data_IF_413900357020
#
_entry.id   IF_413900357020
#
_cell.length_a   1.000
_cell.length_b   1.000
_cell.length_c   1.000
_cell.angle_alpha   90.00
_cell.angle_beta   90.00
_cell.angle_gamma   90.00
#
_symmetry.space_group_name_H-M   'P 1'
#
loop_
_entity.id
_entity.type
_entity.pdbx_description
1 polymer ?
#
# COMPACT_ATOMS: atom_id res chain seq x y z
N UNK A 1 -64.75 -26.15 17.82
CA UNK A 1 -63.41 -25.68 17.37
C UNK A 1 -62.47 -26.22 18.48
N UNK A 2 -61.60 -27.08 17.43
CA UNK A 2 -61.23 -28.38 17.64
C UNK A 2 -59.20 -27.53 17.87
N UNK A 3 -59.12 -28.05 19.72
CA UNK A 3 -57.59 -27.92 19.77
C UNK A 3 -56.92 -29.10 19.83
N UNK A 4 -55.63 -29.24 19.17
CA UNK A 4 -54.89 -30.40 19.42
C UNK A 4 -53.82 -30.23 19.90
N UNK A 5 -53.59 -30.83 20.93
CA UNK A 5 -52.40 -30.76 21.74
C UNK A 5 -51.05 -31.89 21.26
N UNK A 6 -50.48 -31.30 21.19
CA UNK A 6 -48.92 -31.76 20.27
C UNK A 6 -48.30 -32.12 21.40
N UNK A 7 -48.14 -34.28 21.08
CA UNK A 7 -46.84 -34.83 22.21
C UNK A 7 -45.46 -33.97 22.03
N UNK A 8 -44.35 -33.84 23.09
CA UNK A 8 -43.31 -33.82 22.64
C UNK A 8 -41.96 -34.99 22.92
N UNK A 9 -41.45 -34.84 21.76
CA UNK A 9 -40.40 -36.19 21.31
C UNK A 9 -39.19 -35.89 22.50
N UNK A 10 -38.37 -36.85 22.74
CA UNK A 10 -37.52 -37.21 24.17
C UNK A 10 -36.33 -36.80 23.08
N UNK A 11 -35.21 -36.02 23.43
CA UNK A 11 -33.74 -35.50 22.80
C UNK A 11 -32.81 -36.89 22.93
N UNK A 12 -32.08 -37.17 22.35
CA UNK A 12 -31.04 -38.09 22.40
C UNK A 12 -30.11 -37.53 23.43
N UNK A 13 -29.41 -38.61 24.16
CA UNK A 13 -28.37 -38.80 25.35
C UNK A 13 -27.42 -38.54 24.25
N UNK A 14 -26.27 -38.27 24.46
CA UNK A 14 -24.68 -38.31 23.69
C UNK A 14 -23.64 -38.78 24.62
N UNK A 15 -23.31 -39.56 24.44
CA UNK A 15 -22.30 -40.58 25.64
C UNK A 15 -20.76 -40.37 25.33
N UNK A 16 -20.28 -39.64 26.07
CA UNK A 16 -19.01 -39.51 26.19
C UNK A 16 -17.58 -40.18 25.85
N UNK A 17 -17.45 -40.83 25.34
CA UNK A 17 -16.18 -41.39 24.92
C UNK A 17 -14.67 -40.95 25.03
N UNK A 18 -14.54 -41.10 26.03
CA UNK A 18 -12.63 -40.33 26.01
C UNK A 18 -11.82 -41.30 25.28
N UNK A 19 -11.47 -40.90 24.14
CA UNK A 19 -9.88 -41.15 23.34
C UNK A 19 -8.79 -40.75 24.13
N UNK A 20 -7.78 -41.58 24.83
CA UNK A 20 -6.68 -40.99 25.10
C UNK A 20 -5.82 -40.85 24.27
N UNK A 21 -4.95 -39.75 24.30
CA UNK A 21 -4.33 -39.26 23.52
C UNK A 21 -2.88 -39.72 23.63
N UNK A 22 -2.53 -40.86 22.73
CA UNK A 22 -1.08 -40.97 22.64
C UNK A 22 0.05 -40.10 22.26
N UNK A 23 1.46 -39.47 23.01
CA UNK A 23 1.94 -38.35 22.79
C UNK A 23 3.21 -39.13 21.99
N UNK A 24 3.31 -38.68 20.76
CA UNK A 24 4.45 -39.02 20.21
C UNK A 24 5.60 -38.93 20.54
N UNK A 25 7.13 -39.68 20.66
CA UNK A 25 8.44 -38.50 20.81
C UNK A 25 8.80 -37.78 20.27
N UNK A 26 9.56 -36.73 20.02
CA UNK A 26 10.62 -35.72 19.73
C UNK A 26 11.60 -36.57 18.73
N UNK A 27 11.04 -35.94 17.62
CA UNK A 27 13.21 -36.61 16.72
C UNK A 27 14.31 -36.02 17.29
N UNK A 28 15.05 -36.92 17.32
CA UNK A 28 16.78 -36.70 17.17
C UNK A 28 17.16 -34.99 16.53
N UNK A 29 17.93 -34.09 17.06
CA UNK A 29 18.99 -33.01 16.57
C UNK A 29 19.99 -34.24 15.63
N UNK A 30 20.25 -33.99 14.54
CA UNK A 30 21.45 -33.90 13.93
C UNK A 30 22.48 -33.10 13.84
N UNK A 31 23.93 -33.18 14.15
CA UNK A 31 24.92 -32.56 14.24
C UNK A 31 24.98 -31.44 13.59
N UNK A 32 25.43 -29.86 14.10
CA UNK A 32 25.63 -28.97 13.22
C UNK A 32 27.36 -28.98 12.10
N UNK A 33 26.50 -28.77 10.75
CA UNK A 33 27.42 -28.46 9.61
C UNK A 33 28.50 -27.06 10.18
N UNK A 34 29.53 -27.30 10.32
CA UNK A 34 30.33 -25.79 10.24
C UNK A 34 30.67 -25.41 9.26
N UNK A 35 30.38 -24.16 8.83
CA UNK A 35 31.14 -23.48 8.01
C UNK A 35 32.32 -22.71 7.57
N UNK A 36 33.14 -22.98 7.01
CA UNK A 36 34.76 -22.69 7.10
C UNK A 36 34.48 -20.38 6.72
N UNK A 37 34.92 -19.91 7.62
CA UNK A 37 35.17 -18.57 7.46
C UNK A 37 36.05 -18.05 6.61
N UNK A 38 35.56 -17.17 5.92
CA UNK A 38 36.37 -16.94 4.66
C UNK A 38 36.97 -14.82 4.75
N UNK A 39 38.10 -14.53 4.78
CA UNK A 39 38.56 -13.28 4.29
C UNK A 39 39.82 -13.31 4.10
N UNK A 40 40.36 -12.70 3.95
CA UNK A 40 40.53 -11.19 3.10
C UNK A 40 40.93 -11.03 2.01
N UNK A 41 41.03 -10.04 1.11
CA UNK A 41 41.99 -8.86 1.74
C UNK A 41 42.04 -7.82 0.15
N UNK A 42 42.66 -6.64 0.63
CA UNK A 42 41.96 -5.46 -0.54
C UNK A 42 42.84 -4.75 -1.19
N UNK A 43 42.67 -3.58 -1.61
CA UNK A 43 43.13 -2.34 -2.53
C UNK A 43 43.58 -2.63 -4.29
N UNK A 44 44.08 -1.99 -4.97
CA UNK A 44 44.25 -0.21 -4.53
C UNK A 44 43.74 0.83 -5.94
N UNK A 45 43.55 1.96 -5.45
CA UNK A 45 43.29 3.48 -6.05
C UNK A 45 44.32 3.89 -7.03
N UNK A 46 43.88 4.92 -7.81
CA UNK A 46 44.62 5.92 -8.41
C UNK A 46 45.22 6.28 -9.61
N UNK A 47 45.83 6.81 -10.44
CA UNK A 47 45.05 8.07 -9.68
C UNK A 47 44.84 9.02 -11.03
N UNK A 48 44.15 10.29 -11.32
CA UNK A 48 43.78 11.78 -11.59
C UNK A 48 44.54 12.34 -13.01
N UNK A 49 44.34 12.82 -13.75
CA UNK A 49 44.76 14.37 -14.69
C UNK A 49 45.60 14.07 -16.11
N UNK A 50 44.87 14.91 -16.95
CA UNK A 50 45.80 15.99 -17.14
C UNK A 50 45.45 16.78 -18.28
N UNK A 51 44.83 17.94 -17.66
CA UNK A 51 44.40 19.15 -18.42
C UNK A 51 45.80 19.36 -19.77
N UNK A 52 45.11 20.30 -21.13
CA UNK A 52 45.74 20.90 -21.93
C UNK A 52 45.18 21.30 -23.09
N UNK A 53 44.96 22.27 -23.94
CA UNK A 53 44.77 23.50 -24.01
C UNK A 53 44.29 24.36 -25.13
N UNK A 54 43.80 24.98 -25.79
CA UNK A 54 43.89 25.87 -26.80
C UNK A 54 43.46 25.33 -28.08
N UNK A 55 42.41 25.97 -28.11
CA UNK A 55 42.48 27.12 -29.71
C UNK A 55 41.12 27.99 -29.52
N UNK A 56 41.47 29.52 -29.69
CA UNK A 56 40.35 30.35 -30.09
C UNK A 56 40.23 30.33 -31.33
N UNK A 57 38.64 30.47 -31.58
CA UNK A 57 38.30 31.35 -32.80
C UNK A 57 37.41 32.13 -32.37
N UNK A 58 37.12 33.22 -32.56
CA UNK A 58 36.13 34.23 -32.37
C UNK A 58 35.16 34.42 -33.94
N UNK A 59 33.78 34.55 -33.90
CA UNK A 59 33.29 35.48 -34.62
C UNK A 59 32.39 36.67 -34.18
N UNK A 60 32.03 37.49 -34.95
CA UNK A 60 31.43 38.60 -34.68
C UNK A 60 29.59 39.33 -33.90
N UNK A 61 29.54 39.98 -33.70
CA UNK A 61 27.79 39.97 -33.08
C UNK A 61 27.36 39.68 -33.80
N UNK A 62 26.36 39.00 -33.96
CA UNK A 62 24.63 39.25 -34.18
C UNK A 62 23.74 39.99 -33.36
N UNK A 63 23.21 40.30 -34.13
CA UNK A 63 21.86 42.08 -33.56
C UNK A 63 20.68 40.96 -32.86
N UNK A 64 20.67 40.11 -31.81
CA UNK A 64 19.56 39.72 -31.30
C UNK A 64 17.95 40.33 -31.17
N UNK A 65 17.16 40.12 -31.66
CA UNK A 65 15.85 41.13 -31.82
C UNK A 65 15.30 40.60 -30.38
N UNK A 66 14.04 41.49 -29.53
CA UNK A 66 13.90 41.83 -28.84
C UNK A 66 12.61 40.11 -28.12
N UNK A 67 13.66 39.59 -27.16
CA UNK A 67 13.35 38.24 -26.31
C UNK A 67 11.59 38.44 -25.64
N UNK A 68 10.57 38.06 -26.58
CA UNK A 68 9.24 38.33 -26.37
C UNK A 68 9.25 37.60 -24.90
N UNK A 69 8.46 37.87 -23.82
CA UNK A 69 8.18 37.39 -22.62
C UNK A 69 7.29 35.84 -22.51
N UNK A 70 7.91 35.21 -22.70
CA UNK A 70 7.12 33.56 -22.41
C UNK A 70 6.67 33.98 -21.05
N UNK A 71 4.92 34.11 -20.99
CA UNK A 71 4.44 33.83 -19.90
C UNK A 71 4.59 32.77 -19.41
N UNK A 72 5.07 32.78 -18.24
CA UNK A 72 5.19 32.28 -17.18
C UNK A 72 4.02 31.36 -17.05
N UNK A 73 3.22 30.06 -17.24
CA UNK A 73 1.73 29.96 -16.86
C UNK A 73 2.39 28.90 -15.56
N UNK A 74 2.03 29.46 -14.40
CA UNK A 74 2.10 28.64 -12.80
C UNK A 74 1.10 27.13 -13.41
N UNK A 75 1.80 26.26 -13.33
CA UNK A 75 1.89 24.92 -13.24
C UNK A 75 1.39 24.39 -11.59
N UNK A 76 0.86 25.27 -11.79
CA UNK A 76 0.41 24.26 -9.91
C UNK A 76 0.95 22.73 -9.95
N UNK A 77 1.69 22.31 -8.68
CA UNK A 77 1.82 20.98 -9.40
C UNK A 77 0.66 20.34 -9.02
N UNK A 78 0.35 19.47 -10.67
CA UNK A 78 -1.05 18.68 -10.20
C UNK A 78 -0.61 17.16 -9.86
N UNK A 79 -1.08 16.74 -8.51
CA UNK A 79 -1.36 15.58 -8.27
C UNK A 79 -0.83 14.34 -9.20
N UNK A 80 -0.44 13.39 -8.34
CA UNK A 80 0.31 12.36 -9.30
C UNK A 80 -0.96 11.70 -9.71
N UNK A 81 -1.49 11.33 -10.81
CA UNK A 81 -2.28 10.54 -11.58
C UNK A 81 -1.82 9.11 -12.02
N UNK A 82 -0.45 8.92 -11.52
CA UNK A 82 -0.11 7.91 -11.79
C UNK A 82 1.16 7.01 -10.56
N UNK A 83 0.23 5.76 -9.95
CA UNK A 83 1.21 5.33 -9.23
C UNK A 83 1.99 3.91 -9.97
N UNK A 84 3.29 3.88 -10.23
CA UNK A 84 4.55 3.00 -10.61
C UNK A 84 5.32 2.48 -10.06
N UNK A 85 5.79 1.01 -10.04
CA UNK A 85 6.41 0.35 -8.98
C UNK A 85 6.00 -1.35 -9.08
N UNK A 86 6.52 -2.07 -8.43
CA UNK A 86 6.69 -3.60 -7.97
C UNK A 86 4.37 -2.79 -7.04
N UNK A 87 4.18 -4.19 -7.40
CA UNK A 87 2.55 -5.05 -6.17
C UNK A 87 3.06 -5.30 -5.45
N UNK A 88 2.34 -5.38 -4.15
CA UNK A 88 1.99 -6.17 -3.35
C UNK A 88 0.55 -6.75 -2.98
N UNK A 89 0.96 -8.39 -3.08
CA UNK A 89 -0.20 -9.04 -3.60
C UNK A 89 -0.99 -9.53 -2.51
N UNK A 90 -2.70 -9.28 -2.01
CA UNK A 90 -3.33 -10.14 -1.33
C UNK A 90 -4.72 -10.82 -1.80
N UNK A 91 -4.90 -11.68 -1.12
CA UNK A 91 -6.36 -12.32 -1.45
C UNK A 91 -7.50 -11.92 -0.78
N UNK A 92 -8.50 -12.06 -0.59
CA UNK A 92 -9.73 -12.19 -0.11
C UNK A 92 -9.90 -11.78 1.77
N UNK A 93 -10.42 -10.53 1.70
CA UNK A 93 -11.02 -10.49 3.13
C UNK A 93 -9.99 -10.06 4.13
N UNK A 94 -8.87 -9.47 3.52
CA UNK A 94 -8.03 -8.59 4.64
C UNK A 94 -8.58 -7.82 5.31
N UNK A 95 -8.52 -7.97 6.91
CA UNK A 95 -9.27 -7.09 7.35
C UNK A 95 -8.01 -5.69 8.35
N UNK A 96 -8.97 -4.90 9.10
CA UNK A 96 -8.40 -3.96 9.38
C UNK A 96 -7.18 -4.64 10.62
N UNK A 97 -7.34 -5.35 11.46
CA UNK A 97 -6.50 -6.05 12.03
C UNK A 97 -5.00 -6.71 11.27
N UNK A 98 -5.23 -7.56 10.20
CA UNK A 98 -4.58 -7.56 9.15
C UNK A 98 -3.37 -6.83 8.28
N UNK A 99 -3.83 -5.40 8.82
CA UNK A 99 -3.27 -4.20 7.98
C UNK A 99 -2.74 -3.53 9.03
N UNK A 100 -3.23 -3.55 10.55
CA UNK A 100 -2.62 -2.37 11.40
C UNK A 100 -3.53 -3.30 13.00
N UNK A 101 -3.05 -4.24 13.21
CA UNK A 101 -3.13 -4.66 14.88
C UNK A 101 -3.33 -3.26 16.04
N UNK A 102 -4.63 -4.11 16.60
CA UNK A 102 -5.10 -2.81 17.62
C UNK A 102 -3.95 -1.99 18.38
N UNK A 103 -2.78 -2.82 19.25
CA UNK A 103 -1.30 -2.36 19.59
C UNK A 103 -0.73 -1.09 19.27
N UNK A 104 -1.17 -0.78 17.99
CA UNK A 104 -0.42 -0.08 17.33
C UNK A 104 -1.64 1.52 17.47
N UNK A 105 -2.62 1.45 17.51
CA UNK A 105 -3.65 2.17 17.47
C UNK A 105 -3.56 3.78 18.80
N UNK A 106 -2.70 3.35 19.38
CA UNK A 106 -1.88 4.44 20.50
C UNK A 106 -1.23 5.55 19.38
N UNK A 107 -0.41 5.07 18.30
CA UNK A 107 0.11 5.85 17.89
C UNK A 107 -1.01 6.98 17.35
N UNK A 108 0.04 8.28 17.20
CA UNK A 108 -0.84 9.35 16.90
C UNK A 108 -0.77 9.92 15.37
N UNK A 109 -1.48 9.86 14.55
CA UNK A 109 -1.21 10.28 13.12
C UNK A 109 -0.42 12.06 12.63
N UNK A 110 -1.01 12.35 13.70
CA UNK A 110 -1.01 13.98 13.82
C UNK A 110 0.45 14.43 14.09
N UNK A 111 1.14 13.13 14.82
CA UNK A 111 3.11 13.27 15.18
C UNK A 111 3.40 12.92 13.93
N UNK A 112 4.46 13.47 13.19
CA UNK A 112 5.75 13.24 12.00
C UNK A 112 6.29 11.73 12.94
N UNK A 113 6.81 11.54 13.78
CA UNK A 113 7.34 10.41 13.94
C UNK A 113 6.49 9.24 14.35
N UNK A 114 5.40 9.63 14.74
CA UNK A 114 4.11 8.40 15.10
C UNK A 114 3.86 8.02 13.70
N UNK A 115 3.33 9.22 13.00
CA UNK A 115 2.96 8.73 11.64
C UNK A 115 4.03 8.03 10.72
N UNK A 116 5.09 8.21 10.68
CA UNK A 116 6.06 7.08 9.98
C UNK A 116 6.31 5.79 10.85
N UNK A 117 5.89 5.54 12.50
CA UNK A 117 6.18 4.47 13.01
C UNK A 117 4.75 3.65 12.32
N UNK A 118 3.51 4.58 12.62
CA UNK A 118 2.49 3.51 11.79
C UNK A 118 2.68 2.87 10.34
N UNK A 119 3.66 3.24 9.61
CA UNK A 119 3.68 3.40 8.26
C UNK A 119 4.60 1.78 8.35
N UNK A 120 5.61 1.67 9.27
CA UNK A 120 6.50 0.46 9.79
C UNK A 120 5.79 -0.34 10.36
N UNK A 121 4.55 -0.04 10.71
CA UNK A 121 3.47 -1.45 11.03
C UNK A 121 2.17 -1.72 10.17
N UNK A 122 2.36 -1.14 8.82
CA UNK A 122 1.77 -1.65 8.08
C UNK A 122 1.60 -3.00 7.37
N UNK A 123 0.58 -3.49 7.18
CA UNK A 123 0.52 -5.42 7.08
C UNK A 123 1.48 -6.13 8.29
N UNK A 124 1.84 -5.58 9.50
CA UNK A 124 2.29 -6.61 10.09
C UNK A 124 1.89 -7.82 11.38
N UNK A 125 0.39 -7.82 10.85
CA UNK A 125 -0.76 -8.64 11.17
C UNK A 125 -1.33 -9.95 10.40
N UNK A 126 -0.70 -9.80 8.69
CA UNK A 126 -0.64 -10.67 8.06
C UNK A 126 0.20 -11.90 8.53
N UNK A 127 -1.04 -13.27 8.30
CA UNK A 127 -0.06 -14.82 9.00
C UNK A 127 1.01 -14.81 7.71
N UNK A 128 2.31 -15.05 8.31
CA UNK A 128 3.50 -15.24 7.87
C UNK A 128 3.84 -16.57 6.70
N UNK A 129 2.83 -17.47 6.96
CA UNK A 129 3.03 -18.74 6.35
C UNK A 129 1.82 -18.34 4.90
N UNK A 130 1.02 -17.60 5.09
CA UNK A 130 0.60 -16.91 3.60
C UNK A 130 1.34 -16.08 2.52
N UNK A 131 1.78 -15.31 3.63
CA UNK A 131 2.51 -13.91 3.02
C UNK A 131 3.97 -14.14 3.25
N UNK A 132 4.99 -14.84 2.67
CA UNK A 132 6.10 -14.49 2.91
C UNK A 132 7.17 -13.63 2.92
N UNK A 133 6.42 -12.83 2.52
CA UNK A 133 7.30 -11.61 1.52
C UNK A 133 7.16 -10.47 2.51
N UNK A 134 7.87 -9.98 3.46
CA UNK A 134 7.40 -8.72 4.53
C UNK A 134 7.12 -7.65 3.38
N UNK A 135 5.89 -6.59 3.74
CA UNK A 135 5.33 -5.47 3.14
C UNK A 135 6.51 -4.62 3.56
N UNK A 136 6.77 -4.47 4.69
CA UNK A 136 8.04 -3.38 5.26
C UNK A 136 9.22 -4.16 5.53
N UNK A 137 10.37 -3.63 5.09
CA UNK A 137 11.15 -4.60 5.61
C UNK A 137 11.39 -4.37 7.38
N UNK A 138 12.43 -5.25 7.40
CA UNK A 138 12.83 -5.00 9.24
C UNK A 138 13.28 -4.28 8.97
N UNK A 139 13.01 -3.01 10.60
CA UNK A 139 13.75 -1.34 10.92
C UNK A 139 13.70 -0.78 9.36
N UNK A 140 13.02 -1.03 8.64
CA UNK A 140 12.50 0.46 7.39
C UNK A 140 11.23 0.94 7.77
N UNK A 141 10.90 2.21 7.26
CA UNK A 141 9.63 2.90 7.99
C UNK A 141 8.79 2.63 6.85
N UNK A 142 9.21 2.36 6.13
CA UNK A 142 8.19 2.89 4.96
C UNK A 142 8.45 1.24 3.81
N UNK A 143 7.44 1.06 2.87
CA UNK A 143 7.32 -0.06 2.11
C UNK A 143 7.97 -0.20 0.61
N UNK A 144 8.49 -1.11 0.27
CA UNK A 144 9.10 -0.37 -1.11
C UNK A 144 7.79 -0.68 -2.90
N UNK A 145 6.41 -0.87 -1.83
CA UNK A 145 5.78 -1.48 -2.77
C UNK A 145 4.55 -0.20 -2.85
N UNK A 146 4.66 0.55 -4.28
CA UNK A 146 3.61 1.74 -4.16
C UNK A 146 2.01 1.41 -4.49
N UNK A 147 2.13 0.57 -4.57
CA UNK A 147 0.70 -0.35 -4.98
C UNK A 147 0.50 -1.21 -4.32
N UNK A 148 -0.80 -1.88 -3.69
CA UNK A 148 -1.22 -2.76 -3.29
C UNK A 148 -2.30 -3.77 -4.49
N UNK A 149 -2.62 -4.85 -4.40
CA UNK A 149 -3.27 -5.58 -5.33
C UNK A 149 -4.33 -6.53 -4.10
N UNK A 150 -5.73 -6.85 -4.22
CA UNK A 150 -6.17 -7.58 -3.09
C UNK A 150 -7.49 -7.75 -3.79
N UNK A 151 -8.03 -8.79 -3.30
CA UNK A 151 -8.98 -9.79 -3.50
C UNK A 151 -10.72 -8.82 -3.44
N UNK A 152 -11.45 -9.43 -2.70
CA UNK A 152 -12.75 -9.33 -2.49
C UNK A 152 -12.46 -8.81 -1.12
N UNK A 153 -13.27 -7.88 -0.88
CA UNK A 153 -13.84 -7.00 1.05
C UNK A 153 -12.72 -7.02 1.53
N UNK A 154 -12.17 -6.18 1.04
CA UNK A 154 -10.56 -5.55 1.33
C UNK A 154 -11.05 -4.54 2.55
N UNK A 155 -10.35 -4.25 3.58
CA UNK A 155 -10.23 -3.36 4.70
C UNK A 155 -11.25 -4.03 5.57
N UNK A 156 -11.90 -4.85 5.69
CA UNK A 156 -13.06 -5.40 6.67
C UNK A 156 -12.78 -5.11 7.77
N UNK A 157 -13.99 -5.68 8.57
CA UNK A 157 -13.62 -5.87 10.21
C UNK A 157 -13.64 -4.78 10.95
N UNK A 158 -13.05 -3.98 12.19
CA UNK A 158 -13.73 -2.78 12.32
C UNK A 158 -12.87 -1.72 12.12
N UNK A 159 -13.98 -0.80 12.52
CA UNK A 159 -13.78 1.02 12.08
C UNK A 159 -12.40 1.08 12.46
N UNK A 160 -11.06 1.40 11.43
CA UNK A 160 -10.12 1.93 12.03
C UNK A 160 -9.30 3.15 11.05
N UNK A 161 -9.62 3.99 11.57
CA UNK A 161 -8.90 4.87 10.54
C UNK A 161 -7.53 4.94 10.41
N UNK A 162 -6.86 4.52 11.15
CA UNK A 162 -5.02 3.78 11.45
C UNK A 162 -4.89 3.09 10.26
N UNK A 163 -5.28 2.06 9.42
CA UNK A 163 -5.56 1.49 8.49
C UNK A 163 -5.05 2.00 7.08
N UNK A 164 -6.23 2.96 6.46
CA UNK A 164 -5.61 3.50 5.66
C UNK A 164 -4.41 4.72 5.87
N UNK A 165 -4.03 4.93 7.35
CA UNK A 165 -3.10 5.74 7.67
C UNK A 165 -1.55 5.06 7.71
N UNK A 166 -1.68 3.97 7.88
CA UNK A 166 -0.55 2.74 7.85
C UNK A 166 -0.05 2.55 6.58
N UNK A 167 -1.24 2.50 5.42
CA UNK A 167 -0.97 2.17 4.11
C UNK A 167 0.07 3.77 3.57
N UNK A 168 -0.95 4.48 3.48
CA UNK A 168 -0.28 6.10 2.98
C UNK A 168 1.27 6.21 3.63
N UNK A 169 1.35 6.42 5.05
CA UNK A 169 2.79 6.06 6.04
C UNK A 169 3.55 5.18 5.23
N UNK A 170 3.29 3.82 5.04
CA UNK A 170 4.13 3.03 4.38
C UNK A 170 4.35 3.40 3.09
N UNK A 171 3.92 4.56 2.01
CA UNK A 171 3.93 5.14 1.20
C UNK A 171 3.31 4.66 0.05
N UNK A 172 2.40 3.48 0.29
CA UNK A 172 1.19 3.08 -0.67
C UNK A 172 0.61 4.56 -1.25
N UNK A 173 -0.16 4.43 -2.82
CA UNK A 173 -0.46 5.82 -3.11
C UNK A 173 -1.58 5.22 -3.67
N UNK A 174 -1.50 3.69 -4.06
CA UNK A 174 -3.75 2.89 -4.52
C UNK A 174 -3.02 1.63 -3.67
N UNK A 175 -4.71 0.99 -3.89
CA UNK A 175 -4.69 -0.23 -3.70
C UNK A 175 -6.05 -0.47 -4.38
N UNK A 176 -5.40 -1.01 -5.08
CA UNK A 176 -6.50 -1.56 -6.67
C UNK A 176 -7.39 -3.62 -5.78
N UNK A 177 -8.45 -3.19 -5.37
CA UNK A 177 -9.40 -4.66 -5.38
C UNK A 177 -10.47 -4.69 -5.86
N UNK A 178 -11.19 -6.17 -5.67
CA UNK A 178 -12.27 -6.71 -6.42
C UNK A 178 -13.11 -5.71 -5.81
N UNK A 179 -13.22 -5.25 -4.31
CA UNK A 179 -14.14 -4.79 -3.39
C UNK A 179 -13.83 -4.36 -2.58
N UNK A 180 -14.45 -3.58 -1.82
CA UNK A 180 -13.54 -2.87 -0.43
C UNK A 180 -15.13 -2.95 0.60
N UNK A 181 -14.78 -3.40 2.14
CA UNK A 181 -15.65 -2.95 3.27
C UNK A 181 -15.73 -1.28 2.82
N UNK A 182 -17.09 -1.34 3.39
CA UNK A 182 -17.99 0.19 3.31
C UNK A 182 -16.90 1.17 3.78
N UNK A 183 -17.04 0.79 5.28
CA UNK A 183 -15.87 1.38 6.44
C UNK A 183 -14.50 1.94 6.01
N UNK A 184 -13.78 0.60 5.61
CA UNK A 184 -12.57 1.43 5.08
C UNK A 184 -12.24 2.30 3.76
N UNK A 185 -13.33 1.61 2.53
CA UNK A 185 -13.15 3.42 1.52
C UNK A 185 -13.39 4.73 2.37
N UNK A 186 -14.68 4.44 2.70
CA UNK A 186 -14.87 6.01 3.68
C UNK A 186 -13.79 6.30 4.27
N UNK A 187 -13.09 5.99 5.01
CA UNK A 187 -12.23 6.30 5.62
C UNK A 187 -10.64 6.64 5.02
N UNK A 188 -10.25 5.86 4.08
CA UNK A 188 -9.50 6.78 2.90
C UNK A 188 -9.80 8.15 1.91
N UNK A 189 -11.17 8.05 1.45
CA UNK A 189 -11.18 8.89 1.82
C UNK A 189 -11.20 10.23 2.16
N UNK A 190 -11.63 9.97 3.42
CA UNK A 190 -11.84 10.74 4.44
C UNK A 190 -10.51 11.78 4.68
N UNK A 191 -9.25 10.93 5.00
CA UNK A 191 -7.83 10.62 5.04
C UNK A 191 -7.06 11.27 4.46
N UNK A 192 -7.38 10.79 2.74
CA UNK A 192 -6.76 11.20 1.74
C UNK A 192 -5.27 10.37 1.44
N UNK A 193 -4.88 8.93 2.64
CA UNK A 193 -3.78 8.17 2.05
C UNK A 193 -3.51 7.46 1.34
N UNK A 194 -4.59 6.93 0.84
CA UNK A 194 -4.13 6.05 -0.39
C UNK A 194 -5.71 5.71 -1.45
N UNK A 195 -5.86 5.74 -2.62
CA UNK A 195 -6.53 5.59 -3.32
C UNK A 195 -7.07 4.37 -3.22
N UNK A 196 -8.64 4.50 -3.21
CA UNK A 196 -9.05 2.63 -3.41
C UNK A 196 -9.81 2.25 -4.13
N UNK A 197 -9.27 1.67 -5.12
CA UNK A 197 -9.99 1.81 -6.31
C UNK A 197 -10.33 0.14 -6.90
N UNK A 198 -11.79 -0.12 -7.27
CA UNK A 198 -12.12 -1.22 -7.67
C UNK A 198 -12.28 -1.81 -9.26
N UNK A 199 -11.26 -2.86 -9.41
CA UNK A 199 -11.45 -3.51 -10.82
C UNK A 199 -12.53 -3.82 -11.54
N UNK A 200 -12.96 -3.99 -12.66
CA UNK A 200 -13.98 -4.85 -12.98
C UNK A 200 -13.97 -6.31 -13.47
N UNK A 201 -12.72 -6.76 -13.05
CA UNK A 201 -12.65 -8.16 -13.21
C UNK A 201 -12.16 -8.85 -12.28
N UNK A 202 -12.66 -10.19 -11.91
CA UNK A 202 -12.99 -10.89 -10.70
C UNK A 202 -11.51 -11.67 -10.53
N UNK A 203 -10.45 -11.96 -9.40
CA UNK A 203 -9.61 -12.99 -9.67
C UNK A 203 -8.17 -12.20 -9.78
N UNK A 204 -8.32 -10.81 -10.16
CA UNK A 204 -7.31 -9.92 -10.59
C UNK A 204 -5.66 -10.31 -9.35
N UNK A 205 -6.20 -10.90 -7.96
CA UNK A 205 -5.23 -10.91 -6.84
C UNK A 205 -4.40 -12.63 -7.38
N UNK A 206 -5.15 -13.17 -8.34
CA UNK A 206 -4.74 -14.36 -8.40
C UNK A 206 -3.57 -14.53 -9.82
N UNK A 207 -4.21 -13.07 -10.63
CA UNK A 207 -3.03 -12.84 -11.96
C UNK A 207 -2.10 -12.10 -11.64
N UNK A 208 -1.90 -11.63 -10.79
CA UNK A 208 -1.04 -10.57 -10.10
C UNK A 208 0.07 -11.41 -9.02
N UNK A 209 1.60 -11.48 -9.07
CA UNK A 209 2.16 -12.17 -8.20
C UNK A 209 3.01 -10.75 -7.47
N UNK A 210 3.09 -10.67 -6.32
CA UNK A 210 4.00 -9.95 -5.37
C UNK A 210 5.51 -9.69 -6.27
N UNK A 211 5.61 -8.30 -6.56
CA UNK A 211 6.47 -7.83 -6.88
C UNK A 211 6.99 -7.55 -8.69
N UNK A 212 5.21 -7.88 -8.92
CA UNK A 212 5.05 -7.83 -10.34
C UNK A 212 4.91 -6.45 -10.16
N UNK A 213 5.79 -5.55 -11.72
CA UNK A 213 5.28 -4.11 -12.03
C UNK A 213 4.60 -3.45 -12.53
N UNK A 214 3.58 -2.33 -11.68
CA UNK A 214 2.57 -2.48 -11.96
C UNK A 214 2.46 -0.70 -12.59
N UNK A 215 1.60 -0.32 -13.56
CA UNK A 215 0.97 1.02 -13.58
C UNK A 215 -0.35 1.37 -12.97
N UNK A 216 -1.00 1.83 -12.23
CA UNK A 216 -2.38 2.41 -12.26
C UNK A 216 -2.27 3.86 -12.37
N UNK A 217 -3.18 4.09 -13.65
CA UNK A 217 -3.43 5.60 -14.37
C UNK A 217 -4.76 5.88 -13.65
N UNK A 218 -5.16 6.81 -13.02
CA UNK A 218 -6.19 7.16 -12.60
C UNK A 218 -7.32 8.03 -13.47
N UNK A 219 -6.71 9.01 -14.42
CA UNK A 219 -6.91 9.22 -16.07
C UNK A 219 -7.26 8.61 -16.83
N UNK A 220 -7.10 6.99 -17.12
CA UNK A 220 -7.43 6.42 -17.94
C UNK A 220 -7.96 4.97 -17.30
N UNK A 221 -8.38 5.50 -15.79
CA UNK A 221 -8.90 4.23 -15.40
C UNK A 221 -8.41 2.53 -15.51
N UNK A 222 -7.01 2.79 -15.60
CA UNK A 222 -6.60 1.33 -16.00
C UNK A 222 -5.54 1.08 -14.71
N UNK A 223 -5.13 -0.86 -14.55
CA UNK A 223 -4.16 -1.39 -14.10
C UNK A 223 -3.54 -1.79 -15.68
N UNK A 224 -1.84 -1.40 -15.23
CA UNK A 224 -0.89 -2.06 -16.24
C UNK A 224 -0.11 -2.83 -15.06
N UNK A 225 -0.44 -4.45 -15.99
CA UNK A 225 0.88 -5.21 -14.86
C UNK A 225 1.66 -5.31 -16.20
N UNK A 226 3.58 -4.61 -16.26
CA UNK A 226 4.11 -4.76 -17.18
C UNK A 226 4.74 -6.07 -17.17
N UNK A 227 5.27 -7.03 -16.21
CA UNK A 227 5.21 -8.07 -15.81
C UNK A 227 4.71 -8.94 -16.86
N UNK A 228 3.39 -8.78 -16.88
CA UNK A 228 2.90 -10.04 -18.18
C UNK A 228 1.97 -9.69 -19.30
N UNK A 229 2.47 -8.08 -19.28
CA UNK A 229 1.47 -7.54 -20.64
C UNK A 229 0.37 -7.41 -20.56
N UNK A 230 -0.37 -7.69 -19.16
CA UNK A 230 -2.08 -7.40 -19.01
C UNK A 230 -2.38 -5.96 -18.78
N UNK A 231 -3.48 -5.67 -19.02
CA UNK A 231 -4.14 -4.51 -18.85
C UNK A 231 -5.82 -4.81 -17.96
N UNK A 232 -5.97 -4.24 -17.22
CA UNK A 232 -7.05 -4.46 -16.13
C UNK A 232 -7.80 -2.86 -16.07
N UNK A 233 -9.41 -3.18 -16.20
CA UNK A 233 -10.05 -2.02 -16.40
C UNK A 233 -10.97 -1.74 -14.64
N UNK A 234 -10.09 -0.20 -14.08
CA UNK A 234 -10.92 0.11 -13.04
C UNK A 234 -12.04 0.81 -13.03
N UNK A 235 -12.75 0.27 -11.89
CA UNK A 235 -14.51 1.74 -12.04
C UNK A 235 -13.65 3.08 -11.94
N UNK A 236 -14.14 4.02 -12.23
CA UNK A 236 -13.61 5.70 -11.83
C UNK A 236 -13.58 5.90 -10.47
N UNK A 237 -12.93 6.43 -9.73
CA UNK A 237 -12.93 7.05 -8.13
C UNK A 237 -14.26 7.84 -7.88
N UNK A 238 -14.54 8.22 -9.26
CA UNK A 238 -15.51 9.53 -9.11
C UNK A 238 -15.39 10.42 -8.19
N UNK A 239 -16.80 11.34 -7.65
CA UNK A 239 -16.52 12.57 -6.48
C UNK A 239 -15.01 12.37 -5.68
N UNK A 240 -15.38 11.19 -5.23
CA UNK A 240 -14.04 11.18 -3.98
C UNK A 240 -12.56 11.56 -4.49
N UNK A 241 -12.33 11.45 -5.54
CA UNK A 241 -10.78 11.07 -6.21
C UNK A 241 -10.32 12.91 -6.01
N UNK A 242 -10.73 14.17 -6.21
CA UNK A 242 -10.61 15.04 -5.64
C UNK A 242 -10.57 15.64 -3.86
N UNK A 243 -11.45 14.94 -3.16
CA UNK A 243 -11.02 14.79 -1.81
C UNK A 243 -9.87 13.82 -1.53
N UNK A 244 -9.62 12.76 -2.28
CA UNK A 244 -8.57 12.02 -1.85
C UNK A 244 -7.40 13.05 -2.17
N UNK A 245 -6.78 13.27 -3.49
CA UNK A 245 -5.97 14.26 -3.58
C UNK A 245 -5.53 15.37 -2.91
N UNK A 246 -6.63 16.02 -2.20
CA UNK A 246 -6.64 17.21 -1.60
C UNK A 246 -6.15 17.03 -0.35
N UNK A 247 -5.75 15.79 0.18
CA UNK A 247 -5.32 14.95 1.41
C UNK A 247 -6.48 15.03 2.15
N UNK A 248 -7.82 14.43 1.83
CA UNK A 248 -8.57 14.21 2.70
C UNK A 248 -9.67 15.60 2.90
N UNK A 249 -11.09 15.05 3.45
CA UNK A 249 -12.19 15.77 3.31
C UNK A 249 -12.04 17.14 3.92
N UNK A 250 -11.28 17.54 5.40
CA UNK A 250 -11.04 19.00 5.80
C UNK A 250 -9.87 19.61 5.03
N UNK A 251 -9.04 19.21 4.32
CA UNK A 251 -8.06 20.05 3.35
C UNK A 251 -9.07 19.93 2.13
N UNK A 252 -9.84 19.38 1.54
CA UNK A 252 -10.63 19.56 0.34
C UNK A 252 -11.61 20.51 0.76
N UNK A 253 -12.20 20.25 2.22
CA UNK A 253 -12.94 21.77 2.74
C UNK A 253 -12.53 23.48 2.60
N UNK A 254 -11.32 23.01 2.84
CA UNK A 254 -10.48 24.49 2.91
C UNK A 254 -9.99 24.67 1.29
N UNK A 255 -9.55 24.02 0.64
CA UNK A 255 -9.57 23.96 -0.69
C UNK A 255 -10.65 24.85 -1.46
N UNK A 256 -12.03 24.52 -1.18
CA UNK A 256 -13.61 24.75 -1.87
C UNK A 256 -13.95 25.96 -0.94
N UNK A 257 -13.20 26.22 0.06
CA UNK A 257 -13.79 27.44 1.05
C UNK A 257 -14.69 27.09 1.80
N UNK A 258 -15.14 25.62 1.75
CA UNK A 258 -16.52 25.22 2.96
C UNK A 258 -15.86 25.88 4.22
N UNK A 259 -14.75 26.23 4.78
CA UNK A 259 -14.34 25.97 6.12
C UNK A 259 -13.11 26.62 5.65
N UNK A 260 -12.67 27.73 6.83
CA UNK A 260 -11.70 28.94 6.96
C UNK A 260 -10.36 28.32 6.41
N UNK A 261 -9.34 28.72 6.09
CA UNK A 261 -7.44 28.36 5.70
C UNK A 261 -7.07 28.10 6.50
N UNK A 262 -6.38 27.41 7.36
CA UNK A 262 -5.54 27.54 8.18
C UNK A 262 -4.53 28.55 8.40
N UNK A 263 -4.84 29.42 9.57
CA UNK A 263 -4.05 30.38 9.22
C UNK A 263 -2.57 30.30 9.94
N UNK A 264 -1.59 30.48 8.91
CA UNK A 264 0.00 30.50 8.68
C UNK A 264 0.13 31.34 10.07
N UNK A 265 0.26 30.49 10.59
CA UNK A 265 0.73 30.97 12.28
C UNK A 265 2.22 30.39 12.43
#
# INVERSE_FOLDING_TARGET
MSMAAAAAKPSPTISRTSVASQKAPPPRLAPALRFPSYHPSPFPNHPSSILAASSRIAPSPLLLPPRAALSSSSSSPSSPTLFHGPCFVLGDNIDTDQIIPAEHLTLVPSNPDEYAKLGSHAFCGLPSAAYPVPFVAPGAAASRFPVVVAGANFGCGSSREHAPVALGAAGVGAVVAESYARIFFRNSVATGEVYPLEVETEGLHEECTTGDVVTVDLEKSVLINHTTGREYRLKPIGDAGPVIEAGGIFAYARKTGMIASASTA
#
